data_IF_586456598750
#
_entry.id   IF_586456598750
#
_cell.length_a   1.000
_cell.length_b   1.000
_cell.length_c   1.000
_cell.angle_alpha   90.00
_cell.angle_beta   90.00
_cell.angle_gamma   90.00
#
_symmetry.space_group_name_H-M   'P 1'
#
loop_
_entity.id
_entity.type
_entity.pdbx_description
1 polymer ?
#
# COMPACT_ATOMS: atom_id res chain seq x y z
N UNK A 1 -2.81 -13.03 -11.11
CA UNK A 1 -3.05 -11.97 -11.35
C UNK A 1 -3.19 -11.03 -9.95
N UNK A 2 -2.80 -10.04 -9.93
CA UNK A 2 -3.09 -9.46 -8.87
C UNK A 2 -3.98 -8.78 -8.67
N UNK A 3 -5.15 -8.98 -7.18
CA UNK A 3 -5.95 -7.77 -6.69
C UNK A 3 -5.18 -7.20 -5.31
N UNK A 4 -5.05 -6.54 -5.48
CA UNK A 4 -4.47 -5.91 -3.72
C UNK A 4 -5.48 -4.91 -2.92
N UNK A 5 -5.73 -4.69 -1.67
CA UNK A 5 -6.34 -3.67 -1.33
C UNK A 5 -5.59 -3.14 -0.98
N UNK A 6 -5.57 -1.93 -1.48
CA UNK A 6 -4.87 0.04 -1.36
C UNK A 6 -6.11 0.58 -0.75
N UNK A 7 -6.98 -0.22 0.01
CA UNK A 7 -8.29 0.74 1.19
C UNK A 7 -7.43 0.33 2.78
N UNK A 8 -7.28 1.50 3.45
CA UNK A 8 -6.94 0.66 5.21
C UNK A 8 -8.20 0.83 5.35
N UNK A 9 -8.85 0.27 6.98
CA UNK A 9 -9.86 0.01 7.67
C UNK A 9 -10.73 1.02 8.35
N UNK A 10 -9.64 2.35 7.93
CA UNK A 10 -10.77 3.58 8.07
C UNK A 10 -11.23 4.02 7.05
N UNK A 11 -11.17 3.08 5.72
CA UNK A 11 -11.91 4.08 4.47
C UNK A 11 -13.31 2.75 4.35
N UNK A 12 -14.44 3.27 4.00
CA UNK A 12 -15.68 3.35 3.85
C UNK A 12 -15.69 1.67 3.07
N UNK A 13 -15.23 1.42 1.71
CA UNK A 13 -15.33 0.32 1.12
C UNK A 13 -14.26 -0.19 1.34
N UNK A 14 -13.56 -0.09 2.65
CA UNK A 14 -12.41 -1.60 2.91
C UNK A 14 -12.36 -2.94 3.01
N UNK A 15 -14.24 -3.53 3.56
CA UNK A 15 -14.64 -4.63 4.01
C UNK A 15 -15.08 -5.45 2.73
N UNK A 16 -15.46 -4.29 1.41
CA UNK A 16 -16.21 -5.08 0.54
C UNK A 16 -14.80 -5.08 -0.44
N UNK A 17 -13.87 -4.72 -0.67
CA UNK A 17 -12.74 -4.58 -1.59
C UNK A 17 -11.91 -5.75 -1.01
N UNK A 18 -11.88 -6.17 0.63
CA UNK A 18 -11.24 -7.25 1.16
C UNK A 18 -11.78 -8.48 0.28
N UNK A 19 -13.24 -8.59 0.89
CA UNK A 19 -14.30 -9.55 0.56
C UNK A 19 -13.98 -9.93 -1.60
N UNK A 20 -13.51 -8.99 -2.19
CA UNK A 20 -13.38 -8.98 -3.42
C UNK A 20 -12.08 -9.54 -3.63
N UNK A 21 -11.35 -9.29 -2.97
CA UNK A 21 -9.55 -10.19 -3.61
C UNK A 21 -9.60 -11.72 -2.74
N UNK A 22 -10.32 -11.57 -1.63
CA UNK A 22 -10.54 -13.14 -1.30
C UNK A 22 -11.00 -14.29 -2.35
N UNK A 23 -12.24 -13.51 -2.75
CA UNK A 23 -13.03 -14.23 -3.69
C UNK A 23 -11.85 -14.30 -5.01
N UNK A 24 -11.39 -13.25 -5.57
CA UNK A 24 -10.35 -13.25 -6.88
C UNK A 24 -9.33 -14.48 -6.60
N UNK A 25 -8.34 -14.42 -5.26
CA UNK A 25 -7.70 -15.33 -4.84
C UNK A 25 -8.07 -17.01 -5.53
N UNK A 26 -9.60 -17.29 -4.95
CA UNK A 26 -9.63 -18.74 -5.28
C UNK A 26 -9.97 -18.99 -6.54
N UNK A 27 -10.22 -18.04 -7.59
CA UNK A 27 -10.22 -18.13 -9.49
C UNK A 27 -8.77 -17.83 -9.65
N UNK A 28 -7.30 -17.48 -9.26
CA UNK A 28 -6.41 -17.50 -9.08
C UNK A 28 -6.13 -18.81 -10.30
N UNK A 29 -6.06 -20.04 -10.04
CA UNK A 29 -5.48 -21.21 -10.70
C UNK A 29 -6.07 -21.31 -12.08
N UNK A 30 -7.70 -21.27 -11.92
CA UNK A 30 -8.29 -21.25 -13.14
C UNK A 30 -8.08 -20.15 -14.41
N UNK A 31 -7.36 -19.01 -13.97
CA UNK A 31 -7.19 -17.87 -14.32
C UNK A 31 -5.91 -18.03 -15.33
N UNK A 32 -4.67 -18.63 -14.46
CA UNK A 32 -3.94 -19.59 -14.86
C UNK A 32 -3.85 -20.71 -15.92
N UNK A 33 -4.68 -21.49 -16.43
CA UNK A 33 -4.70 -22.55 -16.68
C UNK A 33 -5.45 -22.16 -18.08
N UNK A 34 -6.33 -20.84 -18.06
CA UNK A 34 -6.61 -20.10 -19.35
C UNK A 34 -5.22 -19.56 -20.39
N UNK A 35 -4.83 -18.98 -19.63
CA UNK A 35 -3.24 -18.22 -19.78
C UNK A 35 -2.35 -18.72 -20.67
N UNK A 36 -2.08 -20.27 -19.99
CA UNK A 36 -1.01 -21.23 -20.23
C UNK A 36 -0.90 -21.24 -21.78
N UNK A 37 -2.55 -21.17 -21.72
CA UNK A 37 -2.40 -21.93 -23.62
C UNK A 37 -1.91 -20.85 -24.69
N UNK A 38 -1.47 -19.78 -24.44
CA UNK A 38 -1.07 -18.34 -24.93
C UNK A 38 0.15 -18.16 -24.83
N UNK A 39 0.71 -19.45 -23.76
CA UNK A 39 2.52 -18.45 -23.41
C UNK A 39 3.64 -18.42 -24.48
N UNK A 40 3.37 -18.70 -25.42
CA UNK A 40 4.01 -19.62 -26.70
C UNK A 40 3.94 -18.37 -27.34
N UNK A 41 2.81 -17.35 -27.49
CA UNK A 41 2.66 -16.09 -27.94
C UNK A 41 2.51 -14.62 -27.73
N UNK A 42 2.80 -14.73 -26.09
CA UNK A 42 2.77 -13.52 -25.42
C UNK A 42 3.48 -13.97 -24.61
N UNK A 43 4.57 -12.87 -24.15
CA UNK A 43 4.88 -12.95 -22.73
C UNK A 43 3.69 -12.89 -21.70
N UNK A 44 3.91 -13.67 -20.98
CA UNK A 44 2.97 -13.34 -19.52
C UNK A 44 3.55 -13.23 -18.53
N UNK A 45 4.00 -11.82 -17.34
CA UNK A 45 4.53 -11.90 -16.19
C UNK A 45 3.17 -11.17 -15.38
N UNK A 46 2.95 -11.84 -13.72
CA UNK A 46 2.22 -11.38 -13.03
C UNK A 46 2.92 -11.98 -11.86
N UNK A 47 3.00 -10.82 -10.86
CA UNK A 47 3.36 -10.73 -9.57
C UNK A 47 2.12 -11.33 -8.95
N UNK A 48 3.09 -12.15 -7.56
CA UNK A 48 2.45 -13.01 -6.98
C UNK A 48 1.09 -12.11 -5.60
N UNK A 49 0.13 -12.71 -5.66
CA UNK A 49 -1.38 -12.21 -4.86
C UNK A 49 -1.05 -12.05 -3.24
N UNK A 50 0.47 -12.82 -3.23
CA UNK A 50 0.75 -13.05 -1.14
C UNK A 50 0.95 -12.19 -0.43
N UNK A 51 0.03 -12.05 0.36
CA UNK A 51 0.69 -11.06 1.69
C UNK A 51 2.30 -10.68 1.74
N UNK A 52 2.93 -9.07 0.64
CA UNK A 52 4.19 -8.72 1.35
C UNK A 52 4.52 -8.40 2.06
N UNK A 53 4.20 -8.91 4.05
CA UNK A 53 3.97 -8.40 4.89
C UNK A 53 5.91 -8.78 5.03
N UNK A 54 6.14 -7.81 5.18
CA UNK A 54 7.62 -8.14 6.18
C UNK A 54 8.54 -6.96 6.70
N UNK A 55 9.08 -6.39 5.37
CA UNK A 55 9.85 -4.93 5.82
C UNK A 55 9.66 -4.27 4.50
N UNK A 56 8.68 -2.97 4.13
CA UNK A 56 8.34 -2.23 3.71
C UNK A 56 9.62 -0.71 3.82
N UNK A 57 10.47 -0.97 3.06
CA UNK A 57 11.68 -0.36 2.86
C UNK A 57 11.30 1.70 2.23
N UNK A 58 10.11 1.85 1.83
CA UNK A 58 9.57 2.87 0.98
C UNK A 58 9.11 3.55 2.08
N UNK A 59 8.45 3.57 3.14
CA UNK A 59 8.08 4.47 4.21
C UNK A 59 9.11 4.99 5.37
N UNK A 60 10.26 4.55 5.10
CA UNK A 60 11.64 4.38 5.83
C UNK A 60 12.48 5.51 5.26
N UNK A 61 12.23 5.39 3.69
CA UNK A 61 13.53 5.93 3.08
C UNK A 61 13.01 7.35 1.80
N UNK A 62 11.38 6.97 2.07
CA UNK A 62 10.60 7.97 1.19
C UNK A 62 9.17 8.48 1.79
N UNK A 63 9.04 9.23 0.90
CA UNK A 63 7.82 9.80 0.69
C UNK A 63 6.75 9.97 -0.24
N UNK A 64 5.19 10.27 0.10
CA UNK A 64 4.70 10.87 -1.46
C UNK A 64 4.71 12.37 -1.20
N UNK A 65 4.57 13.35 -1.81
CA UNK A 65 4.21 15.06 -1.82
C UNK A 65 2.83 14.86 -2.75
N UNK A 66 1.90 15.20 -2.17
CA UNK A 66 0.45 15.32 -3.09
C UNK A 66 1.00 16.85 -3.88
N UNK A 67 -0.13 16.87 -4.62
CA UNK A 67 -0.06 18.36 -5.17
C UNK A 67 -0.61 19.57 -4.62
N UNK A 68 -1.45 19.67 -3.50
CA UNK A 68 -1.83 20.18 -2.41
C UNK A 68 -0.55 20.29 -1.47
N UNK A 69 0.50 19.45 -1.25
CA UNK A 69 1.51 19.64 -0.58
C UNK A 69 1.69 18.65 0.80
N UNK A 70 0.73 17.57 0.74
CA UNK A 70 0.85 16.93 2.38
C UNK A 70 1.00 16.07 1.64
N UNK A 71 2.47 15.53 3.00
CA UNK A 71 3.35 14.25 2.64
C UNK A 71 2.79 13.20 3.51
N UNK A 72 2.58 12.50 2.62
CA UNK A 72 2.13 11.02 2.68
C UNK A 72 3.32 9.73 2.95
N UNK A 73 2.84 8.28 3.04
CA UNK A 73 3.82 7.41 3.34
C UNK A 73 4.38 7.13 2.21
N UNK A 74 2.89 6.77 1.32
CA UNK A 74 3.54 6.10 0.06
C UNK A 74 2.93 6.48 -1.20
N UNK A 75 3.05 6.75 -2.44
CA UNK A 75 2.04 6.63 -3.71
C UNK A 75 1.32 5.99 -4.12
N UNK A 76 0.80 4.57 -3.57
CA UNK A 76 -0.12 3.84 -2.83
C UNK A 76 -1.37 4.46 -1.97
N UNK A 77 -0.64 4.85 -1.63
CA UNK A 77 -1.85 5.70 -0.61
C UNK A 77 -1.69 6.99 -0.21
N UNK A 78 -2.42 7.95 -1.46
CA UNK A 78 -2.02 9.17 -2.01
C UNK A 78 -3.11 9.78 -1.12
N UNK A 79 -4.46 9.62 -0.71
CA UNK A 79 -5.28 10.33 0.08
C UNK A 79 -4.97 10.81 1.64
N UNK A 80 -4.52 12.00 1.36
CA UNK A 80 -4.08 12.48 2.55
C UNK A 80 -5.16 13.18 3.76
N UNK A 81 -5.80 12.89 3.71
CA UNK A 81 -7.62 12.69 4.59
C UNK A 81 -7.19 11.30 5.51
N UNK A 82 -7.15 10.55 4.90
CA UNK A 82 -6.88 8.99 5.23
C UNK A 82 -5.63 9.34 6.49
N UNK A 83 -4.21 9.36 5.52
CA UNK A 83 -3.26 9.57 6.75
C UNK A 83 -2.26 10.82 5.50
N UNK A 84 -1.73 11.23 6.73
CA UNK A 84 -0.39 12.50 5.94
C UNK A 84 0.80 12.75 7.66
N UNK A 85 1.53 13.20 7.64
CA UNK A 85 2.42 13.93 8.28
C UNK A 85 2.68 15.44 8.68
N UNK A 86 1.75 16.17 7.51
CA UNK A 86 1.87 17.88 7.87
C UNK A 86 1.91 18.02 6.35
N UNK A 87 1.76 19.50 5.55
CA UNK A 87 1.87 20.15 4.78
C UNK A 87 3.01 20.85 4.22
N UNK A 88 3.70 20.68 3.22
CA UNK A 88 5.16 21.94 3.07
C UNK A 88 4.50 23.30 2.91
N UNK A 89 3.42 23.33 2.59
CA UNK A 89 3.46 25.08 2.40
C UNK A 89 2.98 25.59 3.95
N UNK A 90 3.26 24.48 5.13
CA UNK A 90 2.58 25.16 6.26
C UNK A 90 3.77 25.02 7.32
N UNK A 91 4.54 24.20 7.18
CA UNK A 91 6.10 23.41 7.31
C UNK A 91 7.20 23.67 6.45
N UNK A 92 8.26 23.48 6.85
CA UNK A 92 9.57 22.84 6.04
C UNK A 92 9.54 20.89 5.81
N UNK A 93 9.67 21.03 4.93
CA UNK A 93 9.92 19.97 4.84
C UNK A 93 10.68 18.45 5.59
N UNK A 94 11.93 19.58 6.39
CA UNK A 94 12.54 19.07 6.67
C UNK A 94 11.76 18.57 8.69
N UNK A 95 11.38 19.37 8.83
CA UNK A 95 10.52 19.66 9.74
C UNK A 95 9.23 18.43 10.33
N UNK A 96 8.76 18.31 8.61
CA UNK A 96 7.56 17.28 8.84
C UNK A 96 8.76 15.57 8.55
N UNK A 97 9.85 15.85 8.03
CA UNK A 97 10.33 14.25 8.75
C UNK A 97 10.58 14.15 9.21
N UNK A 98 11.16 15.03 10.25
CA UNK A 98 11.65 14.37 11.43
C UNK A 98 10.88 14.37 12.73
N UNK A 99 9.25 14.37 12.40
CA UNK A 99 8.77 15.20 13.48
C UNK A 99 8.14 13.75 13.78
N UNK A 100 7.93 13.99 15.47
CA UNK A 100 7.47 12.91 16.26
C UNK A 100 6.40 11.36 15.48
N UNK A 101 5.82 12.24 14.83
CA UNK A 101 4.34 11.55 13.75
C UNK A 101 5.58 10.45 12.71
N UNK A 102 6.01 11.09 12.37
CA UNK A 102 6.41 10.28 11.32
C UNK A 102 7.74 9.52 11.88
N UNK A 103 8.83 9.92 12.80
CA UNK A 103 9.49 8.81 13.48
C UNK A 103 8.94 7.52 13.76
N UNK A 104 7.57 7.87 14.32
CA UNK A 104 6.89 6.66 15.43
C UNK A 104 6.52 6.14 14.47
N UNK A 105 6.16 6.50 13.35
CA UNK A 105 4.80 6.02 12.14
C UNK A 105 6.10 4.57 11.55
N UNK A 106 7.29 5.26 11.03
CA UNK A 106 8.42 4.40 10.71
C UNK A 106 8.86 3.68 11.66
N UNK A 107 9.49 3.63 12.36
CA UNK A 107 9.37 2.84 13.33
C UNK A 107 8.33 1.95 13.75
N UNK A 108 7.27 1.69 14.14
CA UNK A 108 6.41 0.69 14.20
C UNK A 108 5.92 -0.18 12.58
N UNK A 109 6.47 0.72 11.55
CA UNK A 109 6.09 -0.19 10.26
C UNK A 109 7.26 -0.92 10.11
N UNK A 110 8.40 -0.47 10.88
CA UNK A 110 10.03 -2.07 10.65
C UNK A 110 9.62 -2.25 11.79
N UNK A 111 8.87 -2.90 12.47
CA UNK A 111 8.14 -3.86 13.70
C UNK A 111 7.15 -4.21 13.19
N UNK A 112 6.81 -4.16 12.23
CA UNK A 112 5.43 -5.05 11.39
C UNK A 112 4.51 -5.11 12.39
N UNK A 113 4.39 -3.43 13.35
CA UNK A 113 3.04 -3.60 14.18
C UNK A 113 2.53 -2.49 14.21
N UNK A 114 1.04 -2.37 14.59
CA UNK A 114 0.47 -1.04 15.23
C UNK A 114 0.41 0.36 14.54
N UNK A 115 0.47 -0.16 13.11
CA UNK A 115 -0.50 1.20 12.03
C UNK A 115 -1.29 0.73 11.11
N UNK A 116 -2.18 1.38 10.81
CA UNK A 116 -3.43 0.92 10.26
C UNK A 116 -2.73 1.01 8.52
N UNK A 117 -1.41 1.22 7.89
CA UNK A 117 -0.91 1.54 6.96
C UNK A 117 -0.50 -0.10 6.85
N UNK A 118 0.26 -0.60 7.90
CA UNK A 118 1.55 -1.20 7.53
C UNK A 118 -0.13 -2.89 8.06
N UNK A 119 -0.83 -2.82 8.79
CA UNK A 119 -2.00 -3.68 9.09
C UNK A 119 -2.21 -4.43 7.85
N UNK A 120 -3.12 -3.05 6.83
CA UNK A 120 -3.55 -3.01 5.37
C UNK A 120 -2.51 -3.72 3.85
N UNK A 121 -1.50 -3.49 4.36
CA UNK A 121 -0.26 -3.29 3.24
C UNK A 121 0.59 -4.80 3.15
N UNK A 122 0.53 -5.35 1.92
CA UNK A 122 -0.97 -5.00 0.51
C UNK A 122 -1.41 -6.80 1.15
N UNK A 123 -2.91 -6.87 1.34
CA UNK A 123 -3.34 -7.63 2.06
C UNK A 123 -4.15 -7.47 0.43
#
# INVERSE_FOLDING_TARGET
MEVENWLVSTQDQYPDNRRFIENSRKVKDEVRKCIKKHEDKVIIAYLGSERRMQHCMWSKNSCFITVDGYVTPCCVRPDPMVFNFGNIFQKSFREIWNSNKYKKFRYLNNQGEGNIIYESCPD
#
